data_IF_959257960650
#
_entry.id   IF_959257960650
#
_cell.length_a   1.000
_cell.length_b   1.000
_cell.length_c   1.000
_cell.angle_alpha   90.00
_cell.angle_beta   90.00
_cell.angle_gamma   90.00
#
_symmetry.space_group_name_H-M   'P 1'
#
loop_
_entity.id
_entity.type
_entity.pdbx_description
1 polymer ?
#
# COMPACT_ATOMS: atom_id res chain seq x y z
N UNK A 1 -11.80 -7.65 92.77
CA UNK A 1 -12.48 -6.35 91.57
C UNK A 1 -11.61 -6.70 90.66
N UNK A 2 -11.42 -7.05 89.73
CA UNK A 2 -10.41 -7.23 88.52
C UNK A 2 -11.47 -7.07 87.37
N UNK A 3 -10.85 -5.94 86.84
CA UNK A 3 -11.34 -5.16 85.97
C UNK A 3 -10.39 -5.72 84.45
N UNK A 4 -10.79 -6.46 83.93
CA UNK A 4 -9.56 -6.27 82.21
C UNK A 4 -10.42 -5.25 81.94
N UNK A 5 -9.84 -4.91 80.58
CA UNK A 5 -10.03 -4.09 79.51
C UNK A 5 -10.44 -5.00 78.41
N UNK A 6 -11.09 -4.38 77.32
CA UNK A 6 -11.71 -5.24 75.59
C UNK A 6 -10.35 -5.21 74.84
N UNK A 7 -10.01 -6.11 74.46
CA UNK A 7 -9.03 -6.16 73.32
C UNK A 7 -10.24 -6.53 72.27
N UNK A 8 -10.81 -5.70 71.85
CA UNK A 8 -11.14 -5.70 70.38
C UNK A 8 -11.04 -4.41 69.56
N UNK A 9 -10.11 -3.98 68.69
CA UNK A 9 -10.13 -2.83 67.69
C UNK A 9 -8.75 -2.94 67.00
N UNK A 10 -7.72 -3.92 66.96
CA UNK A 10 -6.45 -3.50 66.33
C UNK A 10 -7.00 -4.60 64.77
N UNK A 11 -7.34 -5.47 64.84
CA UNK A 11 -7.73 -6.38 63.66
C UNK A 11 -8.71 -5.85 62.73
N UNK A 12 -9.85 -5.17 63.33
CA UNK A 12 -10.57 -4.90 62.02
C UNK A 12 -10.07 -3.62 61.43
N UNK A 13 -9.46 -2.70 61.96
CA UNK A 13 -8.85 -1.45 61.63
C UNK A 13 -7.48 -1.58 60.05
N UNK A 14 -7.01 -2.99 60.53
CA UNK A 14 -6.23 -3.91 59.88
C UNK A 14 -6.62 -3.97 58.22
N UNK A 15 -7.87 -5.15 58.68
CA UNK A 15 -8.59 -5.33 57.45
C UNK A 15 -9.32 -4.09 56.69
N UNK A 16 -9.58 -3.34 57.17
CA UNK A 16 -10.25 -1.85 56.23
C UNK A 16 -9.54 -1.55 55.32
N UNK A 17 -7.74 -1.19 56.38
CA UNK A 17 -6.41 -0.45 55.77
C UNK A 17 -5.97 -1.34 54.28
N UNK A 18 -6.08 -2.53 54.69
CA UNK A 18 -5.61 -3.86 53.43
C UNK A 18 -6.29 -3.45 51.90
N UNK A 19 -7.97 -3.58 52.75
CA UNK A 19 -9.16 -3.28 51.85
C UNK A 19 -9.00 -1.89 50.90
N UNK A 20 -8.27 -0.79 51.40
CA UNK A 20 -8.26 0.26 51.09
C UNK A 20 -7.51 0.64 49.94
N UNK A 21 -6.36 -0.36 50.50
CA UNK A 21 -5.02 -0.16 49.42
C UNK A 21 -5.22 -1.07 48.85
N UNK A 22 -5.82 -2.05 48.64
CA UNK A 22 -6.03 -3.02 47.60
C UNK A 22 -7.19 -2.36 46.54
N UNK A 23 -8.16 -1.73 47.07
CA UNK A 23 -9.03 -0.98 45.93
C UNK A 23 -8.64 0.59 45.37
N UNK A 24 -7.44 1.13 46.01
CA UNK A 24 -6.68 2.13 45.77
C UNK A 24 -5.99 1.71 44.50
N UNK A 25 -5.09 -0.07 44.66
CA UNK A 25 -4.04 -0.33 43.57
C UNK A 25 -5.24 -0.73 42.82
N UNK A 26 -6.22 -1.28 42.85
CA UNK A 26 -7.08 -1.63 42.21
C UNK A 26 -7.65 -0.22 41.15
N UNK A 27 -8.05 0.75 41.40
CA UNK A 27 -8.42 1.83 40.95
C UNK A 27 -7.09 2.51 39.99
N UNK A 28 -6.01 2.28 40.42
CA UNK A 28 -4.49 3.01 39.82
C UNK A 28 -4.41 2.24 38.59
N UNK A 29 -4.60 0.77 38.77
CA UNK A 29 -4.29 -0.40 37.88
C UNK A 29 -5.67 0.03 36.58
N UNK A 30 -6.39 0.36 37.24
CA UNK A 30 -7.42 0.52 36.39
C UNK A 30 -7.82 1.96 35.51
N UNK A 31 -7.21 3.11 36.42
CA UNK A 31 -6.59 4.09 35.52
C UNK A 31 -5.50 4.11 35.14
N UNK A 32 -4.43 3.26 34.83
CA UNK A 32 -3.24 2.47 34.17
C UNK A 32 -3.95 1.64 32.92
N UNK A 33 -4.92 1.59 32.54
CA UNK A 33 -5.25 0.95 31.51
C UNK A 33 -5.36 1.91 30.65
N UNK A 34 -4.41 2.14 29.75
CA UNK A 34 -4.17 3.25 28.29
C UNK A 34 -5.54 2.63 27.62
N UNK A 35 -6.44 3.26 27.46
CA UNK A 35 -7.36 3.20 26.62
C UNK A 35 -7.54 4.27 25.31
N UNK A 36 -7.10 4.03 24.09
CA UNK A 36 -7.00 4.87 23.38
C UNK A 36 -8.10 5.35 22.60
N UNK A 37 -8.15 6.93 23.02
CA UNK A 37 -9.19 7.51 22.62
C UNK A 37 -9.40 7.90 21.27
N UNK A 38 -8.28 8.16 20.43
CA UNK A 38 -8.57 8.13 18.83
C UNK A 38 -7.04 7.16 18.06
N UNK A 39 -7.51 7.42 17.09
CA UNK A 39 -6.74 6.23 15.83
C UNK A 39 -5.10 7.12 16.16
N UNK A 40 -4.69 7.61 16.73
CA UNK A 40 -2.87 8.35 16.91
C UNK A 40 -2.86 7.55 17.80
N UNK A 41 -3.21 7.74 19.31
CA UNK A 41 -3.02 6.79 19.98
C UNK A 41 -3.17 5.22 20.19
N UNK A 42 -4.15 5.07 19.57
CA UNK A 42 -4.34 2.99 18.85
C UNK A 42 -3.21 2.88 18.42
N UNK A 43 -2.65 3.67 17.80
CA UNK A 43 -1.39 3.25 16.72
C UNK A 43 -0.13 3.29 17.31
N UNK A 44 -0.30 4.49 18.44
CA UNK A 44 0.99 4.36 19.27
C UNK A 44 1.13 2.88 20.33
N UNK A 45 -0.23 2.39 20.89
CA UNK A 45 -0.35 1.56 21.82
C UNK A 45 -0.05 -0.08 21.26
N UNK A 46 -0.20 -0.07 19.94
CA UNK A 46 0.07 -0.75 18.82
C UNK A 46 1.78 -0.87 18.51
N UNK A 47 2.32 -0.47 18.57
CA UNK A 47 3.64 0.21 18.01
C UNK A 47 4.41 -0.50 19.56
N UNK A 48 3.97 0.12 20.85
CA UNK A 48 4.92 -0.16 21.87
C UNK A 48 4.60 -1.83 21.85
N UNK A 49 3.49 -2.45 21.73
CA UNK A 49 3.34 -3.62 21.58
C UNK A 49 4.22 -4.61 20.63
N UNK A 50 4.67 -3.91 19.66
CA UNK A 50 5.67 -4.43 18.65
C UNK A 50 6.78 -4.65 19.28
N UNK A 51 7.07 -3.14 19.99
CA UNK A 51 8.65 -3.03 20.62
C UNK A 51 9.02 -4.20 21.67
N UNK A 52 7.73 -4.26 22.28
CA UNK A 52 8.00 -5.04 23.58
C UNK A 52 7.88 -6.54 22.67
N UNK A 53 8.08 -6.88 21.78
CA UNK A 53 8.06 -7.94 21.16
C UNK A 53 6.54 -9.17 21.05
N UNK A 54 5.52 -8.45 21.61
CA UNK A 54 3.42 -9.41 21.89
C UNK A 54 3.53 -9.64 20.40
N UNK A 55 3.63 -8.41 19.34
CA UNK A 55 3.54 -8.45 18.14
C UNK A 55 4.65 -8.52 17.03
N UNK A 56 4.31 -9.10 16.04
CA UNK A 56 5.32 -9.40 14.67
C UNK A 56 5.89 -7.65 14.09
N UNK A 57 6.54 -7.51 13.46
CA UNK A 57 6.55 -6.23 12.84
C UNK A 57 5.57 -6.64 11.45
N UNK A 58 5.60 -7.43 10.82
CA UNK A 58 4.54 -7.58 9.58
C UNK A 58 3.06 -7.48 10.03
N UNK A 59 2.65 -7.88 11.01
CA UNK A 59 1.51 -7.62 11.61
C UNK A 59 1.26 -6.18 12.02
N UNK A 60 2.45 -5.57 12.42
CA UNK A 60 2.32 -4.15 12.75
C UNK A 60 2.00 -3.57 11.23
N UNK A 61 2.98 -3.67 10.51
CA UNK A 61 2.33 -3.12 9.24
C UNK A 61 0.89 -3.14 8.75
N UNK A 62 0.47 -4.39 8.73
CA UNK A 62 -0.63 -4.57 8.41
C UNK A 62 -1.67 -3.97 9.15
N UNK A 63 -1.97 -3.48 10.44
CA UNK A 63 -2.68 -2.95 11.26
C UNK A 63 -2.83 -1.41 10.94
N UNK A 64 -1.24 -1.01 10.76
CA UNK A 64 -1.25 0.74 10.73
C UNK A 64 -1.44 0.79 9.19
N UNK A 65 -1.47 -0.17 8.25
CA UNK A 65 -1.90 -0.15 6.75
C UNK A 65 -3.56 0.33 6.52
N UNK A 66 -4.37 -0.95 7.45
CA UNK A 66 -5.50 -0.97 7.81
C UNK A 66 -6.13 0.37 8.38
N UNK A 67 -5.08 1.15 9.03
CA UNK A 67 -5.93 2.75 9.69
C UNK A 67 -5.58 3.39 8.48
N UNK A 68 -4.60 3.17 8.12
CA UNK A 68 -4.05 4.30 6.61
C UNK A 68 -5.19 4.09 5.52
N UNK A 69 -6.03 3.18 4.99
CA UNK A 69 -6.77 2.69 4.44
C UNK A 69 -8.20 3.48 4.75
N UNK A 70 -8.69 3.37 5.88
CA UNK A 70 -9.62 3.90 6.68
C UNK A 70 -9.71 5.82 6.81
N UNK A 71 -8.22 6.34 5.84
CA UNK A 71 -8.51 7.37 6.28
C UNK A 71 -7.94 8.54 5.06
N UNK A 72 -7.41 7.21 3.83
CA UNK A 72 -7.35 7.78 2.68
C UNK A 72 -8.25 7.63 1.72
N UNK A 73 -8.23 8.57 0.30
CA UNK A 73 -8.61 8.95 -0.75
C UNK A 73 -8.11 7.71 -2.01
N UNK A 74 -9.29 7.79 -2.76
CA UNK A 74 -8.92 7.25 -3.91
C UNK A 74 -7.72 7.80 -4.82
N UNK A 75 -7.56 9.61 -4.56
CA UNK A 75 -6.34 10.06 -5.28
C UNK A 75 -5.31 9.90 -4.79
N UNK A 76 -4.85 9.16 -3.78
CA UNK A 76 -3.56 8.68 -2.96
C UNK A 76 -3.13 7.59 -3.36
N UNK A 77 -3.91 7.00 -4.02
CA UNK A 77 -3.31 5.39 -4.43
C UNK A 77 -3.96 5.15 -6.18
N UNK A 78 -4.27 6.07 -6.37
CA UNK A 78 -4.89 5.81 -7.85
C UNK A 78 -3.61 5.61 -8.61
N UNK A 79 -3.64 4.87 -10.02
CA UNK A 79 -2.72 5.14 -11.31
C UNK A 79 -2.80 6.45 -12.11
N UNK A 80 -2.04 7.46 -12.19
CA UNK A 80 -2.89 8.50 -12.52
C UNK A 80 -2.75 8.41 -14.30
N UNK A 81 -3.47 8.91 -15.06
CA UNK A 81 -3.93 8.89 -16.48
C UNK A 81 -2.86 9.05 -17.00
N UNK A 82 -1.40 9.28 -17.20
CA UNK A 82 -0.56 9.34 -17.78
C UNK A 82 0.42 8.20 -17.71
N UNK A 83 -0.21 7.08 -16.89
CA UNK A 83 -0.02 5.81 -16.90
C UNK A 83 -0.53 4.63 -17.03
N UNK A 84 -1.82 4.94 -17.45
CA UNK A 84 -2.74 3.84 -17.53
C UNK A 84 -2.68 3.80 -18.63
N UNK A 85 -2.43 2.03 -18.92
CA UNK A 85 -2.65 1.99 -20.79
C UNK A 85 -3.64 1.58 -21.18
N UNK A 86 -4.42 2.59 -21.86
CA UNK A 86 -5.91 1.77 -22.48
C UNK A 86 -5.59 1.76 -23.74
N UNK A 87 -6.63 1.21 -24.58
CA UNK A 87 -7.17 0.50 -25.36
C UNK A 87 -8.27 1.68 -25.94
N UNK A 88 -8.30 1.96 -27.17
CA UNK A 88 -8.99 2.57 -27.77
C UNK A 88 -10.27 1.53 -28.64
N UNK A 89 -11.50 2.26 -28.52
CA UNK A 89 -12.58 2.01 -28.92
C UNK A 89 -12.56 0.98 -30.63
N UNK A 90 -11.71 1.85 -31.39
CA UNK A 90 -12.14 1.97 -32.86
C UNK A 90 -10.39 0.86 -33.09
N UNK A 91 -9.27 0.51 -32.55
CA UNK A 91 -8.36 0.16 -32.24
C UNK A 91 -8.32 -1.03 -32.75
N UNK A 92 -7.72 -1.72 -34.00
CA UNK A 92 -7.36 -2.88 -34.54
C UNK A 92 -6.55 -4.21 -33.35
N UNK A 93 -6.90 -4.82 -33.52
CA UNK A 93 -6.48 -5.92 -32.23
C UNK A 93 -5.32 -6.32 -32.98
N UNK A 94 -4.72 -6.25 -33.92
CA UNK A 94 -3.12 -6.48 -34.38
C UNK A 94 -2.38 -5.06 -33.91
N UNK A 95 -2.94 -4.15 -33.28
CA UNK A 95 -2.50 -2.78 -33.10
C UNK A 95 -2.06 -2.94 -31.69
N UNK A 96 -3.12 -2.80 -30.38
CA UNK A 96 -3.01 -3.06 -29.43
C UNK A 96 -3.05 -3.90 -28.58
N UNK A 97 -2.78 -5.68 -29.28
CA UNK A 97 -2.02 -6.96 -28.98
C UNK A 97 -0.97 -6.39 -28.23
N UNK A 98 0.13 -6.40 -29.39
CA UNK A 98 1.57 -6.34 -28.88
C UNK A 98 1.75 -5.56 -27.24
N UNK A 99 0.80 -4.28 -27.09
CA UNK A 99 0.84 -3.25 -25.37
C UNK A 99 0.06 -4.04 -24.80
N UNK A 100 -1.04 -4.59 -24.48
CA UNK A 100 -1.00 -5.75 -23.63
C UNK A 100 -0.28 -7.10 -23.13
N UNK A 101 0.28 -7.53 -24.07
CA UNK A 101 1.39 -8.51 -23.99
C UNK A 101 2.44 -8.04 -23.02
N UNK A 102 2.94 -6.58 -23.68
CA UNK A 102 4.24 -6.21 -22.87
C UNK A 102 3.86 -6.10 -21.89
N UNK A 103 2.82 -5.39 -21.42
CA UNK A 103 2.09 -4.36 -20.22
C UNK A 103 1.95 -5.55 -19.34
N UNK A 104 1.53 -6.84 -19.57
CA UNK A 104 1.52 -7.89 -18.75
C UNK A 104 0.10 -7.69 -17.61
N UNK A 105 -0.57 -6.51 -17.83
CA UNK A 105 -1.78 -6.45 -17.48
C UNK A 105 -3.22 -7.28 -17.26
N UNK A 106 -4.21 -7.14 -16.60
CA UNK A 106 -5.05 -7.90 -16.65
C UNK A 106 -6.65 -7.37 -17.25
N UNK A 107 -6.37 -6.16 -17.13
CA UNK A 107 -7.71 -5.10 -17.26
C UNK A 107 -6.93 -4.06 -17.73
N UNK A 108 -8.01 -3.57 -19.14
CA UNK A 108 -7.49 -2.36 -19.79
C UNK A 108 -8.62 -1.47 -19.99
N UNK A 109 -9.17 -0.47 -19.43
CA UNK A 109 -9.87 0.01 -20.08
C UNK A 109 -10.09 0.90 -21.34
N UNK A 110 -11.44 1.06 -22.03
CA UNK A 110 -11.34 1.30 -23.57
C UNK A 110 -11.80 2.88 -23.69
N UNK A 111 -11.20 3.42 -24.38
CA UNK A 111 -11.12 4.83 -24.46
C UNK A 111 -11.81 5.30 -25.99
N UNK A 112 -12.83 6.27 -25.47
CA UNK A 112 -13.24 6.75 -26.82
C UNK A 112 -12.29 7.62 -27.21
N UNK A 113 -11.78 7.85 -28.00
CA UNK A 113 -10.64 9.19 -28.06
C UNK A 113 -11.62 10.45 -29.07
N UNK A 114 -12.78 10.02 -29.46
CA UNK A 114 -13.85 11.44 -29.16
C UNK A 114 -14.21 12.04 -28.47
N UNK A 115 -14.77 11.40 -27.24
CA UNK A 115 -15.39 11.73 -26.50
C UNK A 115 -14.37 11.95 -25.13
N UNK A 116 -13.40 11.16 -25.12
CA UNK A 116 -12.51 11.25 -24.38
C UNK A 116 -13.16 10.38 -22.92
N UNK A 117 -14.07 9.47 -23.37
CA UNK A 117 -14.59 8.78 -22.33
C UNK A 117 -14.21 7.34 -22.15
N UNK A 118 -14.67 6.70 -21.16
CA UNK A 118 -14.36 5.55 -20.90
C UNK A 118 -15.71 4.92 -21.23
N UNK A 119 -15.83 3.69 -22.17
CA UNK A 119 -16.66 3.11 -23.09
C UNK A 119 -17.03 1.70 -21.58
N UNK A 120 -16.28 1.25 -20.99
CA UNK A 120 -15.94 -0.07 -20.29
C UNK A 120 -14.46 -0.67 -20.05
N UNK A 121 -14.47 -2.09 -19.47
CA UNK A 121 -13.09 -2.56 -19.53
C UNK A 121 -12.74 -3.70 -20.28
N UNK A 122 -12.24 -3.99 -20.75
CA UNK A 122 -11.77 -4.99 -21.68
C UNK A 122 -10.87 -6.35 -20.56
N UNK A 123 -11.03 -7.09 -20.36
CA UNK A 123 -10.29 -8.42 -19.34
C UNK A 123 -8.96 -8.82 -20.36
N UNK A 124 -8.06 -9.12 -20.15
CA UNK A 124 -6.91 -9.52 -21.16
C UNK A 124 -6.99 -11.67 -21.74
N UNK A 125 -7.95 -11.72 -20.40
CA UNK A 125 -8.15 -13.42 -21.03
C UNK A 125 -9.27 -13.65 -21.79
N UNK A 126 -9.81 -12.54 -22.07
CA UNK A 126 -11.17 -12.65 -22.96
C UNK A 126 -10.44 -12.62 -24.65
N UNK A 127 -9.29 -12.08 -24.78
CA UNK A 127 -8.68 -12.02 -25.60
C UNK A 127 -7.79 -13.78 -26.22
N UNK A 128 -7.77 -14.47 -25.43
CA UNK A 128 -7.38 -16.03 -25.76
C UNK A 128 -8.06 -16.86 -26.35
N UNK A 129 -8.98 -16.62 -26.73
CA UNK A 129 -9.81 -17.74 -27.95
C UNK A 129 -9.23 -17.21 -29.29
N UNK A 130 -9.20 -15.84 -29.35
CA UNK A 130 -9.11 -15.09 -30.98
C UNK A 130 -7.35 -15.30 -31.17
N UNK A 131 -6.71 -15.42 -29.93
CA UNK A 131 -5.29 -15.38 -30.39
C UNK A 131 -4.97 -16.78 -30.61
N UNK A 132 -5.40 -17.95 -29.83
CA UNK A 132 -5.11 -19.24 -29.88
C UNK A 132 -5.55 -19.64 -31.68
N UNK A 133 -7.00 -19.15 -32.16
CA UNK A 133 -7.57 -19.76 -33.54
C UNK A 133 -6.51 -18.66 -34.41
N UNK A 134 -5.85 -17.73 -34.25
CA UNK A 134 -5.35 -16.79 -35.49
C UNK A 134 -6.53 -16.27 -36.16
N UNK A 135 -7.69 -16.57 -35.22
CA UNK A 135 -8.80 -15.72 -36.28
C UNK A 135 -9.48 -14.55 -35.90
N UNK A 136 -8.23 -13.33 -36.13
CA UNK A 136 -8.46 -12.03 -35.72
C UNK A 136 -9.47 -11.05 -36.58
N UNK A 137 -10.18 -11.67 -37.74
CA UNK A 137 -11.00 -11.31 -38.63
C UNK A 137 -12.54 -11.02 -37.83
N UNK A 138 -12.82 -12.32 -36.73
CA UNK A 138 -13.73 -12.51 -36.31
C UNK A 138 -13.70 -11.62 -34.95
N UNK A 139 -12.24 -10.98 -34.33
CA UNK A 139 -12.56 -10.12 -33.21
C UNK A 139 -13.56 -8.82 -33.42
N UNK A 140 -14.52 -8.66 -32.55
CA UNK A 140 -15.56 -7.52 -32.06
C UNK A 140 -15.26 -7.09 -30.78
N UNK A 141 -14.18 -5.99 -30.72
CA UNK A 141 -13.96 -5.45 -29.29
C UNK A 141 -14.98 -4.99 -28.51
N UNK A 142 -16.20 -4.55 -28.91
CA UNK A 142 -17.84 -3.92 -28.87
C UNK A 142 -17.92 -5.21 -28.14
N UNK A 143 -17.88 -6.67 -28.65
CA UNK A 143 -18.68 -8.08 -27.43
C UNK A 143 -17.93 -8.29 -26.20
N UNK A 144 -16.70 -7.61 -26.13
CA UNK A 144 -16.13 -8.20 -24.92
C UNK A 144 -15.64 -6.87 -23.57
N UNK A 145 -16.24 -5.82 -23.88
CA UNK A 145 -16.38 -4.79 -23.64
C UNK A 145 -17.51 -5.19 -22.23
N UNK A 146 -17.33 -5.07 -21.12
CA UNK A 146 -17.74 -4.69 -19.51
C UNK A 146 -17.67 -3.30 -19.00
N UNK A 147 -18.77 -3.53 -18.38
CA UNK A 147 -19.27 -2.23 -17.57
C UNK A 147 -17.86 -1.41 -16.87
N UNK A 148 -17.44 -0.11 -16.63
CA UNK A 148 -16.76 0.05 -16.00
C UNK A 148 -17.41 0.63 -14.70
N UNK A 149 -16.94 0.76 -13.56
CA UNK A 149 -17.35 1.85 -12.61
C UNK A 149 -16.47 2.59 -12.51
N UNK A 150 -17.17 3.61 -11.82
CA UNK A 150 -16.77 5.06 -11.76
C UNK A 150 -16.60 5.60 -10.33
N UNK A 151 -15.58 6.33 -9.99
CA UNK A 151 -15.82 6.77 -8.98
C UNK A 151 -15.17 8.17 -8.44
N UNK A 152 -15.15 8.93 -7.72
CA UNK A 152 -14.24 10.14 -7.24
C UNK A 152 -13.51 9.70 -7.03
N UNK A 153 -12.16 10.62 -7.26
CA UNK A 153 -11.04 10.91 -6.94
C UNK A 153 -11.06 10.91 -5.17
N UNK A 154 -11.68 11.48 -4.45
CA UNK A 154 -11.78 12.65 -3.46
C UNK A 154 -12.65 10.55 -2.06
N UNK A 155 -13.06 9.88 -2.79
CA UNK A 155 -14.40 8.96 -2.42
C UNK A 155 -12.92 7.85 -1.13
N UNK A 156 -13.33 7.69 0.25
CA UNK A 156 -12.65 6.98 1.12
C UNK A 156 -12.39 5.63 0.69
N UNK A 157 -11.17 4.94 0.43
CA UNK A 157 -10.71 3.98 0.67
C UNK A 157 -11.22 2.52 0.91
N UNK A 158 -11.72 2.75 2.29
CA UNK A 158 -12.61 1.44 2.87
C UNK A 158 -13.96 1.45 1.72
N UNK A 159 -14.52 2.50 1.52
CA UNK A 159 -15.70 2.62 0.98
C UNK A 159 -15.58 2.30 -0.33
N UNK A 160 -14.47 2.38 -1.04
CA UNK A 160 -14.07 1.68 -3.03
C UNK A 160 -14.20 0.79 -2.37
N UNK A 161 -13.30 0.11 -1.49
CA UNK A 161 -12.86 -1.55 -1.36
C UNK A 161 -14.45 -2.61 -1.19
N UNK A 162 -15.32 -1.48 -0.36
CA UNK A 162 -16.63 -2.36 -0.05
C UNK A 162 -17.37 -2.82 -1.54
N UNK A 163 -17.35 -1.21 -2.16
CA UNK A 163 -18.18 -1.07 -3.83
C UNK A 163 -17.42 -2.35 -4.62
N UNK A 164 -15.93 -2.41 -4.96
CA UNK A 164 -15.16 -3.53 -5.57
C UNK A 164 -15.63 -4.43 -5.22
N UNK A 165 -15.66 -5.28 -3.96
CA UNK A 165 -15.82 -6.64 -3.24
C UNK A 165 -17.65 -6.98 -3.54
N UNK A 166 -18.35 -6.21 -3.48
CA UNK A 166 -20.09 -6.25 -3.61
C UNK A 166 -20.25 -6.45 -5.09
N UNK A 167 -19.24 -5.48 -5.55
CA UNK A 167 -19.95 -5.24 -7.44
C UNK A 167 -19.05 -6.27 -8.13
N UNK A 168 -17.80 -7.28 -7.47
CA UNK A 168 -17.42 -8.35 -7.94
C UNK A 168 -16.49 -7.80 -9.00
N UNK A 169 -16.36 -6.26 -9.10
CA UNK A 169 -15.27 -5.37 -10.26
C UNK A 169 -14.18 -5.51 -9.13
N UNK A 170 -12.94 -5.43 -10.21
CA UNK A 170 -11.74 -5.18 -9.71
C UNK A 170 -10.92 -3.89 -9.98
N UNK A 171 -11.55 -3.45 -10.90
CA UNK A 171 -10.79 -2.06 -11.18
C UNK A 171 -12.31 -0.87 -10.70
N UNK A 172 -11.72 0.73 -10.91
CA UNK A 172 -12.28 1.56 -11.20
C UNK A 172 -12.02 2.82 -11.77
N UNK A 173 -12.42 3.32 -12.55
CA UNK A 173 -12.24 4.55 -13.24
C UNK A 173 -12.46 5.60 -12.08
N UNK A 174 -11.63 6.38 -12.26
CA UNK A 174 -11.32 7.72 -11.35
C UNK A 174 -11.58 8.96 -12.56
N UNK A 175 -12.75 9.82 -11.29
CA UNK A 175 -13.10 10.86 -12.07
C UNK A 175 -12.86 12.22 -11.29
N UNK A 176 -12.38 13.34 -12.43
CA UNK A 176 -12.17 14.36 -10.86
C UNK A 176 -14.21 15.09 -10.95
N UNK A 177 -14.22 16.16 -10.16
CA UNK A 177 -15.23 16.61 -9.97
C UNK A 177 -16.41 17.39 -11.25
N UNK A 178 -15.46 17.41 -12.65
CA UNK A 178 -15.72 18.00 -13.88
C UNK A 178 -16.27 16.47 -14.49
N UNK A 179 -16.08 15.26 -14.26
CA UNK A 179 -15.97 14.26 -14.70
C UNK A 179 -15.03 13.86 -16.08
N UNK A 180 -14.07 14.83 -15.86
CA UNK A 180 -12.53 14.28 -16.43
C UNK A 180 -12.31 12.96 -15.69
N UNK A 181 -11.32 12.17 -16.60
CA UNK A 181 -10.38 10.85 -16.19
C UNK A 181 -9.25 11.16 -15.88
N UNK A 182 -9.78 11.21 -14.48
CA UNK A 182 -8.06 11.45 -13.57
C UNK A 182 -7.15 10.22 -13.24
N UNK A 183 -7.24 9.22 -13.56
CA UNK A 183 -6.75 7.67 -13.14
C UNK A 183 -7.50 6.46 -13.78
N UNK A 184 -7.00 5.43 -12.84
CA UNK A 184 -7.61 4.09 -12.35
C UNK A 184 -7.40 3.37 -10.98
N UNK A 185 -8.39 3.09 -10.41
CA UNK A 185 -7.79 2.02 -9.29
C UNK A 185 -8.11 0.97 -9.33
N UNK A 186 -7.46 -0.31 -8.60
CA UNK A 186 -7.87 -1.65 -8.73
C UNK A 186 -7.62 -1.93 -7.01
N UNK A 187 -8.60 -3.23 -6.88
CA UNK A 187 -9.17 -3.88 -5.37
C UNK A 187 -6.99 -4.26 -5.06
N UNK A 188 -6.46 -3.93 -5.79
CA UNK A 188 -5.14 -4.71 -5.81
C UNK A 188 -4.42 -3.99 -5.13
N UNK A 189 -4.52 -2.57 -5.84
CA UNK A 189 -3.92 -1.33 -5.14
C UNK A 189 -4.12 -0.95 -4.09
N UNK A 190 -5.07 -1.26 -3.88
CA UNK A 190 -6.06 -0.91 -2.02
C UNK A 190 -5.55 -1.91 -1.31
N UNK A 191 -5.46 -3.51 -1.42
CA UNK A 191 -4.71 -4.31 -0.58
C UNK A 191 -3.64 -4.24 -0.51
N UNK A 192 -2.58 -3.67 -1.55
CA UNK A 192 -1.35 -3.68 -1.43
C UNK A 192 -1.07 -2.28 0.09
N UNK A 193 -1.92 -1.30 -0.14
CA UNK A 193 -1.75 -0.41 1.22
C UNK A 193 -1.96 -1.09 2.65
N UNK A 194 -2.58 -2.36 2.49
CA UNK A 194 -3.19 -2.45 3.67
C UNK A 194 -1.91 -3.86 4.10
N UNK A 195 -1.55 -4.83 3.01
CA UNK A 195 -0.32 -5.15 3.31
C UNK A 195 0.58 -5.67 2.90
N UNK A 196 1.29 -4.35 2.34
CA UNK A 196 2.60 -3.91 1.93
C UNK A 196 2.52 -4.26 0.50
N UNK A 197 3.98 -4.07 0.19
CA UNK A 197 4.54 -5.04 -0.95
C UNK A 197 4.59 -6.47 -0.60
N UNK A 198 3.75 -7.51 -0.97
CA UNK A 198 3.73 -8.83 -0.96
C UNK A 198 5.20 -9.05 -1.78
N UNK A 199 6.49 -9.32 -0.49
CA UNK A 199 7.84 -9.79 -1.65
C UNK A 199 7.33 -11.20 -1.46
N UNK A 200 7.66 -11.18 -3.06
CA UNK A 200 7.31 -12.77 -3.87
C UNK A 200 8.51 -13.36 -3.29
N UNK A 201 8.62 -14.49 -3.10
CA UNK A 201 9.74 -15.76 -2.45
C UNK A 201 10.99 -15.56 -3.39
N UNK A 202 10.24 -15.11 -4.56
CA UNK A 202 11.27 -15.08 -5.56
C UNK A 202 12.31 -13.33 -5.84
N UNK A 203 11.81 -12.87 -4.95
CA UNK A 203 12.05 -11.18 -4.73
C UNK A 203 13.13 -11.29 -3.56
N UNK A 204 13.56 -11.93 -3.24
CA UNK A 204 15.23 -11.83 -2.13
C UNK A 204 16.26 -10.47 -2.85
N UNK A 205 15.79 -10.05 -4.02
CA UNK A 205 16.60 -9.11 -4.77
C UNK A 205 16.03 -8.00 -5.27
N UNK A 206 15.07 -7.38 -4.64
CA UNK A 206 14.18 -6.58 -5.10
C UNK A 206 14.20 -5.27 -3.76
N UNK A 207 14.49 -5.83 -2.84
CA UNK A 207 15.32 -4.90 -1.64
C UNK A 207 16.58 -4.49 -1.34
N UNK A 208 17.47 -5.03 -2.22
CA UNK A 208 19.07 -4.87 -2.08
C UNK A 208 19.56 -3.99 -3.13
N UNK A 209 19.45 -2.13 -2.50
CA UNK A 209 20.21 -1.34 -3.22
C UNK A 209 21.33 -1.15 -3.52
N UNK A 210 21.97 -2.75 -3.67
CA UNK A 210 23.59 -2.81 -3.41
C UNK A 210 23.37 -4.72 -3.95
N UNK A 211 23.75 -4.76 -5.01
CA UNK A 211 23.77 -6.45 -5.60
C UNK A 211 25.15 -6.89 -5.91
N UNK A 212 25.97 -7.96 -5.53
CA UNK A 212 27.18 -8.23 -6.00
C UNK A 212 26.51 -9.40 -7.43
N UNK A 213 26.67 -9.07 -8.86
CA UNK A 213 26.52 -9.70 -9.72
C UNK A 213 27.74 -11.02 -9.96
N UNK A 214 28.89 -10.36 -10.01
CA UNK A 214 30.20 -11.49 -9.71
C UNK A 214 31.44 -10.50 -9.15
N UNK A 215 32.13 -11.45 -8.67
CA UNK A 215 33.08 -10.80 -7.88
C UNK A 215 33.99 -9.55 -8.44
N UNK A 216 33.52 -8.75 -7.39
CA UNK A 216 34.42 -7.24 -7.50
C UNK A 216 33.17 -6.24 -8.20
N UNK A 217 32.14 -6.99 -8.88
CA UNK A 217 31.19 -6.38 -9.86
C UNK A 217 29.27 -6.18 -9.18
N UNK A 218 29.08 -5.28 -9.25
CA UNK A 218 28.15 -4.53 -8.06
C UNK A 218 26.92 -4.08 -9.25
N UNK A 219 25.75 -4.44 -9.55
CA UNK A 219 24.55 -3.92 -9.51
C UNK A 219 23.81 -2.73 -8.13
N UNK A 220 24.20 -1.44 -8.71
CA UNK A 220 23.93 -0.66 -7.58
C UNK A 220 22.54 0.27 -8.28
N UNK A 221 21.55 0.39 -7.46
CA UNK A 221 20.07 1.11 -7.70
C UNK A 221 20.55 2.34 -7.46
N UNK A 222 19.84 3.30 -8.37
CA UNK A 222 20.19 4.66 -8.56
C UNK A 222 19.66 5.11 -7.53
N UNK A 223 18.53 5.00 -6.71
CA UNK A 223 17.98 5.38 -5.63
C UNK A 223 18.51 5.13 -4.51
N UNK A 224 19.93 4.79 -4.17
CA UNK A 224 20.63 4.11 -2.93
C UNK A 224 21.07 5.47 -2.35
N UNK A 225 20.86 5.27 -1.20
CA UNK A 225 21.42 6.48 -0.70
C UNK A 225 23.22 6.53 -0.81
N UNK A 226 23.83 7.78 -0.72
CA UNK A 226 25.00 8.00 -0.43
C UNK A 226 25.74 7.97 0.47
N UNK A 227 24.95 7.57 1.95
CA UNK A 227 25.33 7.02 3.45
C UNK A 227 25.82 5.41 3.25
N UNK A 228 24.64 4.90 2.39
CA UNK A 228 24.71 3.72 2.16
C UNK A 228 25.79 3.02 1.44
N UNK A 229 25.67 3.52 0.18
CA UNK A 229 26.77 3.58 -0.44
C UNK A 229 28.74 3.33 0.13
N UNK A 230 28.79 4.94 0.72
CA UNK A 230 29.77 5.28 1.49
C UNK A 230 30.21 4.01 2.02
N UNK A 231 29.62 3.72 3.34
CA UNK A 231 29.46 2.52 4.04
C UNK A 231 29.85 0.96 3.68
N UNK A 232 29.20 1.01 2.56
CA UNK A 232 29.81 -0.70 1.79
C UNK A 232 30.86 -0.92 1.13
N UNK A 233 31.16 0.47 0.14
CA UNK A 233 32.54 0.31 -0.42
C UNK A 233 33.93 1.39 0.28
N UNK A 234 33.26 1.58 1.60
CA UNK A 234 34.56 2.67 2.14
C UNK A 234 34.93 3.77 1.49
N UNK A 235 33.55 4.17 1.01
CA UNK A 235 34.20 5.39 0.08
C UNK A 235 34.03 7.05 0.85
N UNK A 236 34.00 8.10 0.02
CA UNK A 236 33.43 9.38 0.35
C UNK A 236 32.82 9.68 -0.49
N UNK A 237 31.81 9.67 -1.16
CA UNK A 237 30.97 10.62 -1.82
C UNK A 237 30.46 11.51 -1.13
N UNK A 238 30.36 12.95 -1.51
CA UNK A 238 29.85 13.94 -0.90
C UNK A 238 27.90 13.77 -0.77
N UNK A 239 27.42 13.95 0.27
CA UNK A 239 26.26 13.97 0.48
C UNK A 239 25.29 15.75 0.76
N UNK A 240 26.47 16.52 0.46
CA UNK A 240 26.04 18.07 0.31
C UNK A 240 25.13 18.38 -0.53
N UNK A 241 24.95 17.99 -1.68
CA UNK A 241 24.25 18.73 -2.95
C UNK A 241 23.27 17.45 -3.43
N UNK A 242 23.57 16.37 -3.21
CA UNK A 242 22.61 15.14 -3.40
C UNK A 242 22.48 13.98 -2.27
N UNK A 243 21.17 13.36 -2.13
CA UNK A 243 20.59 12.64 -1.41
C UNK A 243 21.11 11.08 -1.98
N UNK A 244 21.16 10.71 -3.21
CA UNK A 244 21.01 9.58 -3.59
C UNK A 244 22.49 9.70 -4.30
N UNK A 245 22.79 8.00 -5.19
CA UNK A 245 23.85 7.94 -5.79
C UNK A 245 23.95 8.39 -7.77
N UNK A 246 22.09 8.15 -7.46
CA UNK A 246 21.78 8.49 -9.04
C UNK A 246 21.80 9.61 -9.43
N UNK A 247 21.51 10.91 -8.40
CA UNK A 247 21.54 12.20 -8.37
C UNK A 247 23.30 12.84 -8.74
N UNK A 248 24.28 11.67 -7.75
CA UNK A 248 25.48 12.43 -8.50
C UNK A 248 26.02 11.98 -9.53
N UNK A 249 25.43 10.92 -10.38
CA UNK A 249 25.53 10.52 -11.60
C UNK A 249 24.95 10.93 -12.56
N UNK A 250 23.45 11.61 -12.20
CA UNK A 250 23.01 12.49 -13.33
C UNK A 250 23.61 13.80 -13.37
N UNK A 251 24.19 14.74 -12.30
CA UNK A 251 24.63 15.86 -12.33
C UNK A 251 26.30 16.11 -12.77
N UNK A 252 26.80 14.48 -12.54
CA UNK A 252 27.97 14.77 -13.67
C UNK A 252 28.08 14.15 -14.41
N UNK A 253 27.24 13.33 -15.35
CA UNK A 253 27.26 13.33 -16.91
C UNK A 253 26.08 14.66 -17.66
N UNK A 254 25.45 15.73 -17.19
CA UNK A 254 24.32 16.81 -17.24
C UNK A 254 23.37 15.69 -18.18
N UNK A 255 23.13 14.63 -18.22
CA UNK A 255 22.22 14.07 -19.07
C UNK A 255 21.67 12.59 -18.58
N UNK A 256 20.78 12.01 -18.72
CA UNK A 256 20.18 10.31 -18.07
C UNK A 256 21.04 9.69 -18.84
N UNK A 257 21.78 8.99 -18.45
CA UNK A 257 22.65 8.03 -19.07
C UNK A 257 21.74 6.87 -20.00
N UNK A 258 22.17 6.97 -21.52
CA UNK A 258 21.72 5.57 -22.17
C UNK A 258 21.90 4.42 -21.98
N UNK A 259 20.76 3.54 -21.50
CA UNK A 259 21.41 2.20 -21.38
C UNK A 259 22.46 1.69 -22.48
N UNK A 260 23.41 0.67 -22.06
CA UNK A 260 24.68 0.43 -22.83
C UNK A 260 23.87 -0.95 -23.82
#
# INVERSE_FOLDING_TARGET
>A
MNDEPPSISAESNALGFRNRIKNKIKEIYRNFSYKPKNKQELAGSIRDSSERGVLEKGTLNMIEGALKVSTDQVRDVMIPRPQVVFIEKEEKAQDFLPRVIRSGHSRFPILNPETDKIEGILLAKELLPFISTKNLNEFQLSRLIRPAVFVPESKKLNNLLDELKAGKNHMAVVLDEYGDITGIVTIEDVLEEIVGEIEDEHDKDSGTLIKEIAEGEYLVSALTPIDVFNEKFNSSLSDKDFDTLGGIVMHHFARFPKPN
#
